data_IF_243458490401
#
_entry.id   IF_243458490401
#
_cell.length_a   1.000
_cell.length_b   1.000
_cell.length_c   1.000
_cell.angle_alpha   90.00
_cell.angle_beta   90.00
_cell.angle_gamma   90.00
#
_symmetry.space_group_name_H-M   'P 1'
#
loop_
_entity.id
_entity.type
_entity.pdbx_description
1 polymer ?
#
# COMPACT_ATOMS: atom_id res chain seq x y z
N UNK A 1 -11.98 6.07 -9.43
CA UNK A 1 -11.56 5.64 -8.01
C UNK A 1 -12.74 6.08 -6.89
N UNK A 2 -13.55 5.63 -6.37
CA UNK A 2 -13.92 6.19 -4.85
C UNK A 2 -12.62 6.71 -4.07
N UNK A 3 -12.51 8.25 -4.08
CA UNK A 3 -11.93 8.45 -3.40
C UNK A 3 -12.41 8.28 -2.00
N UNK A 4 -11.70 7.94 -0.78
CA UNK A 4 -11.77 7.66 0.66
C UNK A 4 -12.68 9.48 1.11
N UNK A 5 -13.71 9.68 1.62
CA UNK A 5 -13.91 11.07 1.26
C UNK A 5 -14.56 11.26 0.17
N UNK A 6 -15.36 11.09 -0.61
CA UNK A 6 -15.97 11.74 -1.62
C UNK A 6 -16.22 13.33 -1.30
N UNK A 7 -15.63 14.34 -1.41
CA UNK A 7 -15.63 16.05 -1.17
C UNK A 7 -17.08 15.58 -2.36
N UNK A 8 -18.12 16.01 -2.04
CA UNK A 8 -18.99 16.71 -3.15
C UNK A 8 -18.63 17.65 -4.01
N UNK A 9 -17.99 17.55 -5.05
CA UNK A 9 -17.22 18.49 -5.58
C UNK A 9 -18.41 19.89 -5.62
N UNK A 10 -18.12 21.03 -5.57
CA UNK A 10 -19.07 22.35 -5.10
C UNK A 10 -18.41 23.08 -5.88
N UNK A 11 -19.26 23.09 -7.08
CA UNK A 11 -18.41 24.09 -7.69
C UNK A 11 -18.10 25.77 -7.51
N UNK A 12 -18.41 26.07 -6.02
CA UNK A 12 -17.63 27.18 -5.72
C UNK A 12 -16.21 26.92 -4.75
N UNK A 13 -15.61 25.69 -4.66
CA UNK A 13 -14.67 25.36 -3.91
C UNK A 13 -13.15 25.95 -4.82
N UNK A 14 -13.38 26.17 -6.27
CA UNK A 14 -12.28 26.31 -7.33
C UNK A 14 -11.42 25.17 -7.27
N UNK A 15 -10.43 25.52 -7.87
CA UNK A 15 -9.32 24.39 -8.38
C UNK A 15 -8.67 23.15 -6.97
N UNK A 16 -9.26 21.82 -7.04
CA UNK A 16 -9.16 21.24 -5.76
C UNK A 16 -7.89 20.24 -6.25
N UNK A 17 -6.49 20.46 -5.72
CA UNK A 17 -5.09 19.65 -5.89
C UNK A 17 -5.41 18.04 -5.08
N UNK A 18 -5.67 17.00 -6.08
CA UNK A 18 -5.50 15.95 -5.55
C UNK A 18 -4.25 15.36 -5.25
N UNK A 19 -3.97 14.51 -3.69
CA UNK A 19 -2.62 13.91 -4.02
C UNK A 19 -2.39 12.67 -3.70
N UNK A 20 -1.59 12.45 -4.44
CA UNK A 20 -1.49 10.63 -5.62
C UNK A 20 -0.41 10.43 -4.87
N UNK A 21 0.73 10.70 -4.09
CA UNK A 21 1.28 10.16 -3.60
C UNK A 21 2.02 11.02 -2.22
N UNK A 22 2.64 10.18 -1.29
CA UNK A 22 2.73 10.62 0.09
C UNK A 22 1.87 11.01 1.31
N UNK A 23 0.33 10.59 0.73
CA UNK A 23 -0.80 10.43 1.68
C UNK A 23 -0.24 10.56 3.29
N UNK A 24 -0.34 9.17 3.38
CA UNK A 24 0.87 8.24 4.64
C UNK A 24 1.07 9.24 4.93
N UNK A 25 2.13 10.03 4.99
CA UNK A 25 3.37 10.69 5.20
C UNK A 25 2.48 11.91 5.85
N UNK A 26 1.94 12.84 4.52
CA UNK A 26 1.29 13.77 4.98
C UNK A 26 0.12 13.68 6.01
N UNK A 27 -0.43 12.72 6.35
CA UNK A 27 -1.33 12.41 7.33
C UNK A 27 -0.43 12.58 8.48
N UNK A 28 0.88 11.45 8.66
CA UNK A 28 1.44 11.42 9.75
C UNK A 28 1.81 12.84 10.32
N UNK A 29 2.01 13.46 9.24
CA UNK A 29 2.91 15.07 9.76
C UNK A 29 1.44 15.70 10.31
N UNK A 30 0.32 15.76 9.28
CA UNK A 30 -0.75 16.53 9.71
C UNK A 30 -1.26 16.28 11.41
N UNK A 31 -1.27 14.61 11.93
CA UNK A 31 -1.07 14.23 12.72
C UNK A 31 -0.25 15.01 14.10
N UNK A 32 1.01 14.58 13.44
CA UNK A 32 1.68 15.30 15.04
C UNK A 32 1.63 16.31 14.75
N UNK A 33 1.40 17.46 14.31
CA UNK A 33 1.62 18.89 13.91
C UNK A 33 0.67 19.59 14.51
N UNK A 34 -0.86 19.38 14.86
CA UNK A 34 -2.19 19.70 14.33
C UNK A 34 -3.04 19.12 15.84
N UNK A 35 -2.41 17.39 16.11
CA UNK A 35 -3.15 16.83 17.10
C UNK A 35 -4.12 16.44 17.08
N UNK A 36 -5.00 16.50 15.42
CA UNK A 36 -6.24 16.70 14.54
C UNK A 36 -5.89 15.27 13.85
N UNK A 37 -7.16 14.45 13.58
CA UNK A 37 -7.15 13.89 12.19
C UNK A 37 -7.91 14.60 11.12
N UNK A 38 -7.35 14.37 10.34
CA UNK A 38 -7.66 15.23 8.89
C UNK A 38 -9.10 15.09 8.72
N UNK A 39 -9.65 16.17 8.38
CA UNK A 39 -10.94 16.33 7.69
C UNK A 39 -12.34 15.20 7.05
N UNK A 40 -11.27 14.40 6.28
CA UNK A 40 -11.79 13.35 5.53
C UNK A 40 -11.14 11.89 6.27
N UNK A 41 -10.60 11.64 7.31
CA UNK A 41 -10.23 10.81 7.71
C UNK A 41 -11.39 10.16 9.02
N UNK A 42 -11.79 9.08 9.18
CA UNK A 42 -12.13 8.35 10.34
C UNK A 42 -11.28 7.96 11.62
N UNK A 43 -11.23 8.09 13.08
CA UNK A 43 -10.61 7.81 13.79
C UNK A 43 -10.11 6.45 13.46
N UNK A 44 -10.97 5.57 13.43
CA UNK A 44 -10.59 4.11 13.18
C UNK A 44 -9.72 3.73 11.69
N UNK A 45 -9.75 4.96 10.69
CA UNK A 45 -8.80 4.85 9.69
C UNK A 45 -7.45 4.84 10.18
N UNK A 46 -7.25 5.53 11.19
CA UNK A 46 -5.91 5.65 11.18
C UNK A 46 -4.90 4.91 11.96
N UNK A 47 -4.31 3.66 11.17
CA UNK A 47 -3.46 2.84 11.28
C UNK A 47 -2.38 2.61 12.50
N UNK A 48 -2.29 3.80 12.29
CA UNK A 48 -0.47 4.34 13.22
C UNK A 48 -0.83 5.60 13.14
N UNK A 49 -1.25 6.22 14.75
CA UNK A 49 -1.35 7.02 15.22
C UNK A 49 -0.25 7.75 15.61
N UNK A 50 0.18 8.58 15.40
CA UNK A 50 1.61 9.52 15.26
C UNK A 50 1.06 10.64 16.45
N UNK A 51 0.19 11.13 16.71
CA UNK A 51 -0.43 11.98 18.01
C UNK A 51 0.35 11.85 19.13
N UNK A 52 0.34 10.55 19.79
CA UNK A 52 1.30 10.22 21.53
C UNK A 52 2.39 10.21 20.79
N UNK A 53 2.95 10.74 19.94
CA UNK A 53 4.36 9.93 20.13
C UNK A 53 5.71 11.91 20.75
N UNK A 54 6.18 11.33 21.94
CA UNK A 54 6.97 11.46 22.72
C UNK A 54 8.66 12.24 21.99
N UNK A 55 8.78 13.42 22.56
CA UNK A 55 10.46 13.38 22.27
C UNK A 55 11.17 14.14 23.34
N UNK A 56 12.48 13.28 23.27
CA UNK A 56 13.99 13.74 24.85
C UNK A 56 13.92 14.74 24.08
N UNK A 57 13.53 16.03 25.10
CA UNK A 57 14.56 17.78 24.65
C UNK A 57 16.01 17.53 24.71
N UNK A 58 16.53 16.43 25.79
CA UNK A 58 18.04 16.62 25.81
C UNK A 58 18.23 15.52 24.29
N UNK A 59 17.95 14.56 23.57
CA UNK A 59 18.92 14.29 22.97
C UNK A 59 18.15 13.96 21.54
N UNK A 60 16.87 14.32 21.36
CA UNK A 60 16.16 14.10 20.50
C UNK A 60 15.41 12.57 20.19
N UNK A 61 15.40 11.63 20.87
CA UNK A 61 15.21 10.60 21.23
C UNK A 61 13.60 10.47 20.59
N UNK A 62 13.22 10.00 19.79
CA UNK A 62 11.39 9.58 19.71
C UNK A 62 10.62 8.32 20.41
N UNK A 63 9.89 8.22 21.27
CA UNK A 63 9.05 6.99 21.80
C UNK A 63 7.57 7.31 21.86
N UNK A 64 6.78 6.37 21.47
CA UNK A 64 5.40 6.52 22.13
C UNK A 64 5.72 6.51 23.87
N UNK A 65 4.70 6.88 24.10
CA UNK A 65 4.39 6.95 26.17
C UNK A 65 5.52 5.26 26.48
N UNK A 66 5.81 5.24 27.34
CA UNK A 66 6.47 4.42 28.36
C UNK A 66 6.09 5.12 30.01
N UNK A 67 5.90 4.29 30.77
CA UNK A 67 5.57 5.16 32.02
C UNK A 67 6.69 5.07 32.88
N UNK A 68 7.78 3.93 32.49
CA UNK A 68 8.85 3.77 33.09
C UNK A 68 9.82 4.67 33.02
N UNK A 69 10.04 5.50 32.21
CA UNK A 69 11.10 6.19 31.17
C UNK A 69 10.70 7.82 31.38
N UNK A 70 9.36 7.79 31.55
CA UNK A 70 8.55 9.34 30.87
C UNK A 70 7.95 9.80 32.23
N UNK A 71 7.33 8.98 33.01
CA UNK A 71 6.02 9.58 34.35
C UNK A 71 6.81 10.71 34.68
N UNK A 72 8.15 11.19 35.18
CA UNK A 72 8.54 11.85 35.99
C UNK A 72 9.94 12.43 35.74
N UNK A 73 9.68 12.52 34.76
CA UNK A 73 11.10 13.19 33.24
C UNK A 73 10.61 14.14 32.04
N UNK A 74 10.95 15.36 33.04
CA UNK A 74 10.24 16.80 32.55
C UNK A 74 11.15 16.86 30.72
N UNK A 75 11.81 16.29 30.43
CA UNK A 75 12.54 16.49 29.21
C UNK A 75 11.82 15.16 27.92
N UNK A 76 10.74 14.29 28.52
CA UNK A 76 10.10 14.21 27.84
C UNK A 76 8.82 14.84 27.17
N UNK A 77 8.91 15.48 26.35
CA UNK A 77 7.24 16.23 25.97
C UNK A 77 6.46 15.29 25.25
N UNK A 78 5.91 15.85 24.65
CA UNK A 78 4.56 15.14 23.89
C UNK A 78 5.01 16.00 22.36
N UNK A 79 5.18 15.47 21.60
CA UNK A 79 5.41 15.85 20.01
C UNK A 79 4.70 17.43 19.46
N UNK A 80 3.52 16.99 19.59
CA UNK A 80 2.49 17.83 19.19
C UNK A 80 2.51 19.12 20.24
N UNK A 81 2.67 18.97 21.48
CA UNK A 81 2.61 20.19 21.97
C UNK A 81 3.92 20.87 21.90
N UNK A 82 4.89 20.46 21.92
CA UNK A 82 5.92 20.98 20.67
C UNK A 82 6.03 21.84 20.53
N UNK A 83 5.18 21.55 18.77
CA UNK A 83 4.81 22.10 17.70
C UNK A 83 3.72 23.34 17.96
N UNK A 84 3.06 22.71 18.86
CA UNK A 84 1.69 23.85 19.22
C UNK A 84 2.31 25.26 20.08
N UNK A 85 2.96 24.69 20.84
CA UNK A 85 3.67 25.29 22.47
C UNK A 85 4.38 26.72 21.48
N UNK A 86 3.91 27.95 22.06
CA UNK A 86 4.92 29.29 21.71
C UNK A 86 6.19 29.29 22.98
N UNK A 87 6.71 28.50 23.27
CA UNK A 87 8.34 28.29 24.13
C UNK A 87 7.71 27.99 24.94
N UNK A 88 6.60 27.61 25.98
CA UNK A 88 6.25 27.88 27.00
C UNK A 88 7.06 26.56 27.88
N UNK A 89 7.08 25.39 26.93
CA UNK A 89 7.50 24.31 27.19
C UNK A 89 9.04 24.80 27.93
N UNK A 90 9.39 24.88 26.43
CA UNK A 90 11.19 25.63 27.07
C UNK A 90 11.54 26.31 27.80
N UNK A 91 10.70 27.63 28.56
CA UNK A 91 10.95 28.44 29.23
C UNK A 91 10.81 27.86 30.67
N UNK A 92 9.98 27.13 30.65
CA UNK A 92 9.36 26.25 32.04
C UNK A 92 10.96 25.44 32.16
N UNK A 93 11.52 24.87 30.99
CA UNK A 93 12.47 23.94 31.17
C UNK A 93 13.80 24.83 31.76
N UNK A 94 13.90 25.72 31.05
CA UNK A 94 15.53 26.75 30.84
C UNK A 94 15.19 27.11 32.49
N UNK A 95 14.11 27.77 32.97
CA UNK A 95 14.13 28.20 34.65
C UNK A 95 14.64 27.40 35.47
N UNK A 96 14.48 25.70 34.93
CA UNK A 96 14.75 24.85 36.38
C UNK A 96 16.69 24.92 36.45
N UNK A 97 16.84 25.34 37.67
CA UNK A 97 18.23 25.02 38.33
C UNK A 97 18.69 23.65 37.38
N UNK A 98 18.38 22.14 37.84
CA UNK A 98 18.81 21.39 36.99
C UNK A 98 19.40 21.39 35.83
N UNK A 99 18.33 21.88 34.61
CA UNK A 99 18.40 21.80 33.01
C UNK A 99 19.44 22.70 32.65
N UNK A 100 19.94 23.67 33.45
CA UNK A 100 21.23 24.54 32.88
C UNK A 100 22.49 23.86 32.33
N UNK A 101 22.77 22.82 33.39
CA UNK A 101 23.94 22.09 32.47
C UNK A 101 23.97 21.40 30.95
N UNK A 102 22.53 21.31 30.41
CA UNK A 102 22.35 20.74 29.53
C UNK A 102 20.81 21.97 28.40
N UNK A 103 21.28 22.98 29.07
CA UNK A 103 20.38 23.63 28.24
C UNK A 103 20.45 23.60 27.07
N UNK A 104 21.66 24.35 26.21
CA UNK A 104 21.89 24.24 24.61
C UNK A 104 21.42 23.24 24.41
N UNK A 105 21.57 21.87 24.75
CA UNK A 105 21.26 20.86 24.19
C UNK A 105 19.67 21.19 23.75
N UNK A 106 18.60 21.38 24.97
CA UNK A 106 17.49 21.24 25.05
C UNK A 106 17.11 22.43 24.15
N UNK A 107 17.57 23.36 23.89
CA UNK A 107 17.47 24.66 22.84
C UNK A 107 17.63 24.26 21.50
N UNK A 108 18.61 23.46 21.12
CA UNK A 108 19.34 23.16 19.59
C UNK A 108 18.08 21.86 19.67
N UNK A 109 17.83 20.83 20.56
CA UNK A 109 16.44 20.10 19.77
C UNK A 109 15.24 20.30 19.83
N UNK A 110 14.80 21.68 20.46
CA UNK A 110 13.77 22.08 20.03
C UNK A 110 13.80 22.98 18.93
N UNK A 111 14.91 23.25 18.66
CA UNK A 111 14.78 24.87 17.67
C UNK A 111 15.03 23.64 16.41
N UNK A 112 15.38 22.34 16.09
CA UNK A 112 15.34 21.51 15.42
C UNK A 112 14.03 20.99 14.81
N UNK A 113 13.32 20.38 16.13
CA UNK A 113 11.68 20.46 16.01
C UNK A 113 10.85 21.35 15.09
N UNK A 114 10.98 22.68 15.85
CA UNK A 114 10.37 23.82 15.15
C UNK A 114 10.48 24.36 13.82
N UNK A 115 11.96 23.85 13.25
CA UNK A 115 12.65 24.01 12.26
C UNK A 115 11.86 23.40 11.42
N UNK A 116 11.00 22.25 11.59
CA UNK A 116 10.56 21.43 10.55
C UNK A 116 9.50 21.99 9.95
N UNK A 117 9.17 22.93 10.56
CA UNK A 117 7.52 23.55 10.14
C UNK A 117 8.65 24.50 9.08
N UNK A 118 8.95 24.26 8.71
CA UNK A 118 9.81 25.68 7.74
C UNK A 118 10.15 24.92 6.86
N UNK A 119 10.61 23.36 6.55
CA UNK A 119 10.41 22.48 5.63
C UNK A 119 9.79 22.58 4.41
N UNK A 120 10.63 23.29 3.15
CA UNK A 120 9.85 22.78 1.84
C UNK A 120 9.43 21.86 1.34
N UNK A 121 8.68 21.46 0.95
CA UNK A 121 7.92 20.21 0.08
C UNK A 121 8.03 20.31 -1.33
N UNK A 122 9.19 19.72 -2.10
CA UNK A 122 8.79 19.96 -4.05
C UNK A 122 7.35 19.18 -3.99
N UNK A 123 6.39 20.33 -4.72
CA UNK A 123 5.46 19.48 -5.28
C UNK A 123 5.59 19.40 -6.63
N UNK A 124 4.86 17.87 -6.93
CA UNK A 124 4.57 17.66 -8.48
C UNK A 124 3.72 17.44 -8.93
N UNK A 125 3.28 18.42 -9.79
CA UNK A 125 1.80 18.41 -10.42
C UNK A 125 1.78 17.71 -11.70
N UNK A 126 1.22 17.29 -11.92
CA UNK A 126 0.33 16.58 -12.75
C UNK A 126 -0.86 17.08 -13.62
N UNK A 127 0.06 17.82 -14.52
CA UNK A 127 -1.18 18.53 -15.77
C UNK A 127 -2.96 17.68 -16.10
N UNK A 128 -4.04 18.43 -15.59
CA UNK A 128 -5.22 18.68 -15.83
C UNK A 128 -5.46 17.46 -17.43
N UNK A 129 -4.69 18.07 -18.43
CA UNK A 129 -4.97 17.28 -19.71
C UNK A 129 -3.93 15.79 -19.99
N UNK A 130 -2.88 15.66 -18.90
CA UNK A 130 -2.28 14.51 -18.76
C UNK A 130 -3.51 13.03 -18.90
N UNK A 131 -3.00 12.40 -19.85
CA UNK A 131 -3.86 11.17 -20.20
C UNK A 131 -3.11 10.25 -19.27
N UNK A 132 -4.07 9.38 -18.57
CA UNK A 132 -3.88 8.25 -17.35
C UNK A 132 -2.09 7.70 -17.49
N UNK A 133 -1.32 7.71 -19.11
CA UNK A 133 -0.65 7.18 -19.17
C UNK A 133 0.23 8.07 -18.67
N UNK A 134 0.62 9.02 -19.09
CA UNK A 134 1.02 10.06 -18.70
C UNK A 134 1.24 10.65 -16.97
N UNK A 135 0.24 10.60 -16.64
CA UNK A 135 -0.01 10.78 -15.30
C UNK A 135 0.87 9.25 -14.30
N UNK A 136 0.97 8.32 -15.08
CA UNK A 136 1.56 7.27 -14.11
C UNK A 136 2.68 6.61 -14.79
N UNK A 137 3.45 7.48 -15.82
CA UNK A 137 4.71 7.34 -15.95
C UNK A 137 5.60 8.58 -15.47
N UNK A 138 4.84 9.82 -15.21
CA UNK A 138 5.44 10.84 -14.43
C UNK A 138 5.29 10.37 -12.83
N UNK A 139 4.18 9.66 -12.26
CA UNK A 139 4.35 8.74 -11.17
C UNK A 139 5.69 8.05 -10.87
N UNK A 140 5.69 6.90 -11.32
CA UNK A 140 7.02 6.39 -11.94
C UNK A 140 8.29 7.07 -11.68
N UNK A 141 8.48 8.07 -12.32
CA UNK A 141 9.88 9.05 -12.79
C UNK A 141 10.10 9.48 -10.97
N UNK A 142 8.50 10.15 -10.49
CA UNK A 142 8.69 10.53 -9.21
C UNK A 142 9.50 9.83 -8.19
N UNK A 143 8.53 8.64 -8.19
CA UNK A 143 8.73 7.56 -7.35
C UNK A 143 10.08 6.70 -7.59
N UNK A 144 10.85 7.10 -8.81
CA UNK A 144 11.93 6.01 -8.90
C UNK A 144 13.20 6.20 -7.73
N UNK A 145 12.85 7.55 -7.12
CA UNK A 145 14.15 7.78 -5.83
C UNK A 145 13.91 7.28 -3.96
N UNK A 146 12.56 6.36 -4.62
CA UNK A 146 12.02 6.29 -3.43
C UNK A 146 11.84 4.66 -3.57
N UNK A 147 10.77 4.24 -2.72
CA UNK A 147 10.10 2.51 -2.49
C UNK A 147 9.66 2.22 -4.40
N UNK A 148 10.51 2.01 -5.19
CA UNK A 148 9.95 1.42 -6.43
C UNK A 148 8.88 0.99 -6.31
N UNK A 149 7.72 1.18 -7.47
CA UNK A 149 6.31 0.40 -7.75
C UNK A 149 6.71 -1.03 -8.47
N UNK A 150 6.45 -1.79 -7.70
CA UNK A 150 6.27 -3.54 -8.85
C UNK A 150 5.83 -3.07 -10.01
N UNK A 151 6.31 -3.84 -11.13
CA UNK A 151 5.68 -3.99 -12.58
C UNK A 151 4.55 -4.45 -12.27
N UNK A 152 3.84 -4.84 -11.19
CA UNK A 152 2.36 -5.58 -11.30
C UNK A 152 1.62 -4.61 -9.99
N UNK A 153 1.71 -3.65 -9.63
CA UNK A 153 1.22 -2.25 -8.95
C UNK A 153 1.20 -1.38 -10.60
N UNK A 154 2.44 -1.67 -11.02
CA UNK A 154 2.24 -0.07 -11.90
C UNK A 154 0.85 -0.88 -13.31
N UNK A 155 0.63 -2.40 -13.52
CA UNK A 155 0.11 -2.64 -14.29
C UNK A 155 -1.67 -2.82 -13.84
N UNK A 156 -2.04 -2.66 -12.68
CA UNK A 156 -2.86 -2.87 -11.45
C UNK A 156 -3.43 -1.12 -11.80
N UNK A 157 -2.77 -0.38 -11.72
CA UNK A 157 -2.88 1.04 -11.71
C UNK A 157 -3.55 1.46 -13.17
N UNK A 158 -2.68 0.98 -14.17
CA UNK A 158 -3.17 1.21 -15.33
C UNK A 158 -4.59 0.26 -16.01
N UNK A 159 -4.97 -0.62 -15.25
CA UNK A 159 -6.03 -1.65 -15.14
C UNK A 159 -7.18 -1.10 -14.91
N UNK A 160 -6.76 -0.19 -13.18
CA UNK A 160 -7.65 0.66 -12.79
C UNK A 160 -8.06 1.71 -14.01
N UNK A 161 -7.14 2.18 -14.04
CA UNK A 161 -7.52 3.26 -14.99
C UNK A 161 -8.65 3.23 -16.13
N UNK A 162 -9.06 2.20 -16.50
CA UNK A 162 -9.98 2.22 -18.02
C UNK A 162 -11.54 0.65 -16.79
N UNK A 163 -10.93 -0.12 -16.02
CA UNK A 163 -11.39 -0.51 -15.19
C UNK A 163 -11.62 -0.11 -13.81
N UNK A 164 -12.16 0.19 -13.28
CA UNK A 164 -12.25 0.97 -11.82
C UNK A 164 -12.44 -0.17 -10.90
N UNK A 165 -13.47 -0.90 -10.69
CA UNK A 165 -13.29 -2.35 -9.58
C UNK A 165 -12.41 -3.27 -10.00
N UNK A 166 -11.39 -3.07 -10.78
CA UNK A 166 -10.61 -3.98 -10.71
C UNK A 166 -9.51 -4.48 -9.50
N UNK A 167 -9.43 -3.44 -8.80
CA UNK A 167 -8.39 -3.33 -7.63
C UNK A 167 -9.16 -3.80 -6.41
N UNK A 168 -10.41 -3.38 -6.66
CA UNK A 168 -11.09 -4.44 -4.97
C UNK A 168 -11.37 -5.75 -5.24
N UNK A 169 -11.86 -6.00 -7.02
CA UNK A 169 -11.59 -7.35 -6.99
C UNK A 169 -10.22 -7.78 -6.90
N UNK A 170 -9.55 -7.83 -7.07
CA UNK A 170 -8.35 -8.78 -7.26
C UNK A 170 -8.14 -8.73 -5.51
N UNK A 171 -8.41 -7.80 -4.68
CA UNK A 171 -7.67 -7.89 -3.24
C UNK A 171 -9.15 -8.83 -2.83
N UNK A 172 -10.11 -8.41 -3.12
CA UNK A 172 -11.09 -9.60 -2.74
C UNK A 172 -10.69 -10.79 -3.12
N UNK A 173 -10.22 -11.19 -4.25
CA UNK A 173 -9.69 -12.74 -4.36
C UNK A 173 -8.87 -13.24 -3.78
N UNK A 174 -7.51 -12.30 -3.56
CA UNK A 174 -6.34 -11.97 -2.61
C UNK A 174 -6.57 -12.75 -1.46
N UNK A 175 -7.69 -12.06 -0.82
CA UNK A 175 -8.22 -12.00 1.20
C UNK A 175 -8.85 -13.63 1.27
N UNK A 176 -9.81 -13.91 0.23
CA UNK A 176 -10.34 -15.37 -0.21
C UNK A 176 -9.70 -16.55 -0.21
N UNK A 177 -8.61 -16.42 -1.09
CA UNK A 177 -7.50 -16.99 -1.16
C UNK A 177 -6.51 -17.44 0.02
N UNK A 178 -6.38 -16.08 0.64
CA UNK A 178 -5.56 -16.11 1.88
C UNK A 178 -6.12 -16.87 3.18
N UNK A 179 -7.48 -16.66 3.04
CA UNK A 179 -8.39 -17.45 4.40
C UNK A 179 -8.44 -18.95 3.96
N UNK A 180 -8.25 -19.21 2.56
CA UNK A 180 -8.24 -20.68 2.53
C UNK A 180 -6.17 -21.18 2.42
N UNK A 181 -5.52 -20.71 3.29
CA UNK A 181 -4.25 -21.05 3.53
C UNK A 181 -3.19 -20.87 2.26
N UNK A 182 -3.60 -20.01 1.04
CA UNK A 182 -3.32 -19.45 0.27
C UNK A 182 -2.80 -18.02 -0.29
N UNK A 183 -2.24 -16.78 1.23
CA UNK A 183 -2.28 -15.61 1.24
C UNK A 183 -1.13 -14.97 -0.08
N UNK A 184 -1.50 -15.35 -1.63
CA UNK A 184 -0.75 -14.58 -2.17
C UNK A 184 -0.74 -12.87 -2.38
N UNK A 185 0.49 -12.57 -2.57
CA UNK A 185 0.57 -11.30 -3.20
C UNK A 185 -0.11 -10.78 -4.58
N UNK A 186 -0.02 -9.47 -4.83
CA UNK A 186 -0.80 -8.43 -5.94
C UNK A 186 0.10 -9.10 -7.32
N UNK A 187 1.37 -9.03 -7.38
CA UNK A 187 2.14 -9.76 -8.27
C UNK A 187 1.45 -10.89 -9.01
N UNK A 188 1.51 -12.43 -8.04
CA UNK A 188 0.84 -13.50 -8.67
C UNK A 188 -0.64 -13.23 -9.32
N UNK A 189 -1.37 -12.42 -8.98
CA UNK A 189 -2.52 -12.01 -9.51
C UNK A 189 -2.27 -11.69 -10.91
N UNK A 190 -1.48 -10.50 -11.04
CA UNK A 190 -0.91 -9.87 -12.49
C UNK A 190 -0.83 -10.96 -13.47
N UNK A 191 0.60 -11.07 -12.88
CA UNK A 191 1.37 -12.27 -13.29
C UNK A 191 0.73 -13.75 -14.03
N UNK A 192 -0.69 -14.20 -13.25
CA UNK A 192 -1.49 -15.03 -13.73
C UNK A 192 -2.39 -14.44 -14.56
N UNK A 193 -3.04 -13.40 -14.67
CA UNK A 193 -3.66 -13.12 -15.56
C UNK A 193 -2.83 -12.70 -17.14
N UNK A 194 -1.44 -11.80 -17.04
CA UNK A 194 -0.57 -11.83 -18.07
C UNK A 194 -0.20 -13.51 -18.55
N UNK A 195 0.03 -14.56 -17.71
CA UNK A 195 0.22 -15.60 -18.71
C UNK A 195 -1.51 -16.02 -19.30
N UNK A 196 -1.72 -16.06 -18.80
CA UNK A 196 -3.58 -16.29 -19.47
C UNK A 196 -3.09 -15.94 -20.41
N UNK A 197 -3.75 -14.75 -20.40
CA UNK A 197 -3.89 -14.24 -21.48
C UNK A 197 -2.67 -13.91 -22.63
N UNK A 198 -1.65 -13.69 -22.55
CA UNK A 198 -0.67 -13.82 -23.78
C UNK A 198 0.59 -14.75 -23.70
N UNK A 199 0.55 -15.84 -22.69
CA UNK A 199 1.27 -17.03 -22.77
C UNK A 199 2.33 -16.57 -22.25
N UNK A 200 3.35 -15.08 -22.11
CA UNK A 200 4.17 -14.61 -21.58
C UNK A 200 3.96 -14.34 -20.09
N UNK A 201 5.58 -14.55 -19.43
CA UNK A 201 5.24 -13.81 -18.14
C UNK A 201 6.12 -12.44 -18.31
N UNK A 202 6.64 -11.74 -18.99
CA UNK A 202 7.10 -10.87 -19.00
C UNK A 202 7.21 -9.65 -19.85
N UNK A 203 5.38 -9.62 -20.66
CA UNK A 203 5.24 -8.27 -21.62
C UNK A 203 4.45 -7.57 -20.66
N UNK A 204 4.31 -7.00 -19.59
CA UNK A 204 3.36 -5.99 -18.70
C UNK A 204 2.78 -5.37 -19.53
N UNK A 205 3.59 -4.60 -20.37
CA UNK A 205 3.04 -3.41 -21.45
C UNK A 205 1.69 -3.67 -22.51
N UNK A 206 1.43 -4.71 -22.38
CA UNK A 206 0.44 -5.42 -22.95
C UNK A 206 -1.06 -5.50 -22.41
N UNK A 207 -1.01 -5.56 -20.85
CA UNK A 207 -2.17 -5.27 -19.57
C UNK A 207 -2.18 -3.92 -19.97
N UNK A 208 -1.32 -2.70 -20.43
CA UNK A 208 -1.73 -1.36 -20.15
C UNK A 208 -2.59 -0.57 -21.41
N UNK A 209 -3.37 -1.37 -22.37
CA UNK A 209 -3.63 -1.30 -23.66
C UNK A 209 -5.48 -1.09 -22.84
N UNK A 210 -6.38 -0.16 -22.83
CA UNK A 210 -8.06 0.10 -22.98
C UNK A 210 -8.24 -0.57 -23.77
N UNK A 211 -7.91 -1.03 -24.95
CA UNK A 211 -8.47 -2.20 -25.93
C UNK A 211 -8.57 -3.53 -25.45
N UNK A 212 -7.84 -4.18 -24.01
CA UNK A 212 -7.93 -4.87 -23.66
C UNK A 212 -8.86 -5.09 -23.00
N UNK A 213 -9.76 -4.40 -22.59
CA UNK A 213 -10.68 -4.19 -21.25
C UNK A 213 -11.72 -5.05 -21.08
N UNK A 214 -12.28 -5.62 -22.35
CA UNK A 214 -13.18 -6.86 -22.28
C UNK A 214 -12.65 -8.11 -22.45
N UNK A 215 -11.75 -8.17 -23.20
CA UNK A 215 -10.36 -9.39 -22.50
C UNK A 215 -10.47 -9.47 -21.32
N UNK A 216 -9.75 -8.27 -20.76
CA UNK A 216 -8.78 -8.88 -19.06
C UNK A 216 -10.45 -8.57 -18.29
N UNK A 217 -11.69 -8.42 -18.77
CA UNK A 217 -12.61 -8.31 -17.47
C UNK A 217 -12.96 -10.18 -17.56
N UNK A 218 -13.04 -11.07 -19.01
CA UNK A 218 -13.76 -11.64 -18.98
C UNK A 218 -12.66 -12.72 -18.72
N UNK A 219 -11.38 -12.45 -18.66
CA UNK A 219 -10.65 -13.20 -18.51
C UNK A 219 -10.18 -13.56 -17.20
N UNK A 220 -10.60 -12.54 -16.38
CA UNK A 220 -10.41 -12.55 -14.87
C UNK A 220 -11.98 -13.27 -14.20
N UNK A 221 -13.00 -13.22 -15.48
CA UNK A 221 -14.43 -13.51 -14.23
C UNK A 221 -14.02 -15.15 -14.44
N UNK A 222 -13.06 -15.62 -15.53
CA UNK A 222 -13.03 -17.19 -15.44
C UNK A 222 -11.99 -17.59 -14.31
N UNK A 223 -10.83 -16.82 -13.78
CA UNK A 223 -9.84 -16.99 -13.48
C UNK A 223 -10.63 -16.86 -11.95
N UNK A 224 -11.34 -16.03 -11.62
CA UNK A 224 -11.66 -15.91 -10.19
C UNK A 224 -13.20 -16.81 -9.95
N UNK A 225 -13.45 -17.10 -10.32
CA UNK A 225 -15.07 -17.77 -10.47
C UNK A 225 -14.33 -19.63 -10.47
N UNK A 226 -13.71 -20.11 -11.67
CA UNK A 226 -13.83 -21.39 -12.04
C UNK A 226 -12.34 -21.90 -11.24
N UNK A 227 -11.37 -21.00 -12.06
CA UNK A 227 -9.53 -21.67 -12.44
C UNK A 227 -9.02 -21.59 -10.88
N UNK A 228 -8.68 -20.49 -10.17
CA UNK A 228 -7.84 -19.83 -8.63
C UNK A 228 -8.37 -21.52 -7.57
N UNK A 229 -9.50 -21.36 -7.69
CA UNK A 229 -10.24 -22.55 -6.31
C UNK A 229 -10.25 -23.66 -6.61
N UNK A 230 -10.23 -24.05 -8.16
CA UNK A 230 -9.90 -25.16 -8.64
C UNK A 230 -8.42 -26.10 -8.59
N UNK A 231 -7.64 -25.12 -9.22
CA UNK A 231 -6.03 -25.59 -8.63
C UNK A 231 -5.92 -25.18 -7.35
N UNK A 232 -6.60 -24.61 -6.15
CA UNK A 232 -6.04 -24.77 -5.29
C UNK A 232 -6.32 -25.99 -4.66
N UNK A 233 -7.80 -26.38 -4.55
CA UNK A 233 -8.13 -27.48 -4.36
C UNK A 233 -7.92 -29.25 -5.01
N UNK A 234 -7.18 -29.04 -5.82
CA UNK A 234 -6.21 -30.05 -6.49
C UNK A 234 -4.94 -30.03 -5.71
N UNK A 235 -4.18 -29.10 -5.10
CA UNK A 235 -2.91 -28.90 -4.81
C UNK A 235 -3.36 -29.51 -3.13
N UNK A 236 -4.50 -29.17 -2.68
CA UNK A 236 -4.95 -29.68 -0.72
C UNK A 236 -5.61 -30.92 -1.20
N UNK A 237 -6.38 -31.49 -2.18
CA UNK A 237 -6.73 -32.48 -2.08
C UNK A 237 -5.84 -33.59 -2.48
N UNK A 238 -4.80 -33.32 -3.47
CA UNK A 238 -4.19 -34.38 -4.36
C UNK A 238 -2.99 -34.48 -3.96
N UNK A 239 -2.03 -33.35 -3.89
CA UNK A 239 -0.54 -32.87 -3.69
C UNK A 239 -0.79 -32.83 -2.49
N UNK A 240 -1.70 -32.41 -1.22
CA UNK A 240 -1.04 -32.75 0.49
C UNK A 240 -1.15 -31.34 0.68
N UNK A 241 -0.87 -30.17 0.38
CA UNK A 241 -0.53 -29.05 0.06
C UNK A 241 -1.65 -28.36 0.09
N UNK A 242 -1.71 -27.86 2.09
CA UNK A 242 -2.43 -27.08 2.40
C UNK A 242 -2.22 -25.57 3.06
N UNK A 243 -0.78 -25.15 2.77
CA UNK A 243 -0.65 -23.66 2.53
C UNK A 243 0.52 -23.16 2.08
N UNK A 244 0.66 -21.71 1.39
CA UNK A 244 0.98 -21.44 0.43
C UNK A 244 2.82 -21.65 0.62
N UNK A 245 3.53 -21.37 2.50
CA UNK A 245 4.31 -21.47 2.83
C UNK A 245 5.21 -23.19 2.33
N UNK A 246 4.23 -24.17 2.23
CA UNK A 246 4.96 -25.64 1.36
C UNK A 246 5.41 -25.13 0.06
N UNK A 247 5.07 -24.35 -0.63
CA UNK A 247 5.01 -24.25 -1.66
C UNK A 247 6.66 -22.87 -1.84
N UNK A 248 7.44 -23.69 -2.75
CA UNK A 248 9.35 -22.42 -2.72
C UNK A 248 8.63 -21.61 -3.23
N UNK A 249 8.06 -21.59 -4.53
CA UNK A 249 7.69 -20.51 -5.29
C UNK A 249 5.85 -20.45 -5.94
N UNK A 250 5.43 -19.46 -5.30
CA UNK A 250 4.14 -19.46 -6.08
C UNK A 250 4.08 -19.27 -6.95
N UNK A 251 5.01 -18.57 -7.87
CA UNK A 251 5.15 -18.50 -9.58
C UNK A 251 5.08 -19.90 -10.30
N UNK A 252 5.19 -21.38 -9.16
CA UNK A 252 4.97 -22.41 -10.06
C UNK A 252 3.96 -23.03 -10.28
N UNK A 253 2.64 -22.52 -9.48
CA UNK A 253 1.54 -22.67 -9.91
C UNK A 253 1.03 -21.80 -11.43
N UNK A 254 1.96 -20.95 -12.16
CA UNK A 254 1.11 -20.26 -13.32
C UNK A 254 0.73 -21.13 -14.13
N UNK A 255 1.46 -21.93 -14.55
CA UNK A 255 1.87 -22.65 -15.54
C UNK A 255 0.44 -23.60 -15.18
N UNK A 256 0.22 -24.67 -14.37
CA UNK A 256 -0.62 -25.70 -14.07
C UNK A 256 -2.55 -24.61 -14.33
N UNK A 257 -2.34 -23.17 -13.34
CA UNK A 257 -3.06 -22.29 -13.59
C UNK A 257 -3.73 -21.90 -15.43
N UNK A 258 -2.79 -22.05 -15.95
CA UNK A 258 -2.60 -21.08 -17.31
C UNK A 258 -3.33 -22.90 -18.01
N UNK A 259 -2.90 -23.90 -18.14
CA UNK A 259 -3.15 -24.90 -18.89
C UNK A 259 -4.76 -25.60 -18.75
N UNK A 260 -4.63 -24.87 -17.02
CA UNK A 260 -6.37 -25.89 -16.82
C UNK A 260 -7.23 -24.48 -17.39
N UNK A 261 -7.15 -23.07 -17.36
CA UNK A 261 -7.90 -22.11 -17.90
C UNK A 261 -7.73 -22.16 -19.74
N UNK A 262 -7.01 -22.79 -20.12
CA UNK A 262 -7.69 -23.35 -21.99
C UNK A 262 -8.35 -24.22 -21.91
N UNK A 263 -8.22 -25.68 -21.14
CA UNK A 263 -8.95 -26.66 -20.95
C UNK A 263 -10.43 -26.14 -20.53
N UNK A 264 -10.43 -25.34 -19.83
CA UNK A 264 -11.72 -24.60 -19.32
C UNK A 264 -12.41 -23.95 -20.31
N UNK A 265 -11.75 -23.18 -20.87
CA UNK A 265 -12.24 -22.32 -22.65
C UNK A 265 -12.83 -23.30 -23.79
N UNK A 266 -12.07 -24.14 -23.91
CA UNK A 266 -12.18 -25.45 -24.29
C UNK A 266 -13.42 -26.66 -24.15
N UNK A 267 -14.00 -25.67 -23.15
CA UNK A 267 -15.18 -26.84 -22.49
C UNK A 267 -14.97 -27.94 -21.59
N UNK A 268 -13.46 -28.59 -21.40
CA UNK A 268 -13.07 -29.27 -20.41
C UNK A 268 -12.97 -28.38 -18.99
N UNK A 269 -14.01 -28.72 -17.94
CA UNK A 269 -14.18 -28.03 -16.77
C UNK A 269 -13.33 -29.27 -15.58
N UNK A 270 -12.82 -30.17 -16.19
CA UNK A 270 -11.86 -30.92 -15.18
C UNK A 270 -11.04 -31.62 -15.75
N UNK A 271 -9.91 -31.65 -14.81
CA UNK A 271 -8.93 -32.78 -15.65
C UNK A 271 -9.27 -34.16 -15.35
N UNK A 272 -8.22 -34.62 -16.12
CA UNK A 272 -8.26 -36.36 -16.06
C UNK A 272 -7.58 -36.92 -14.87
N UNK A 273 -8.01 -38.04 -14.27
CA UNK A 273 -6.38 -38.82 -13.28
C UNK A 273 -5.49 -38.60 -13.98
N UNK A 274 -5.46 -38.69 -15.03
CA UNK A 274 -3.83 -39.27 -15.58
C UNK A 274 -2.94 -37.43 -15.88
N UNK A 275 -4.05 -36.47 -16.24
CA UNK A 275 -3.54 -35.40 -16.06
C UNK A 275 -3.08 -34.78 -14.60
N UNK A 276 -3.98 -35.04 -13.41
CA UNK A 276 -3.33 -34.61 -12.26
C UNK A 276 -2.48 -35.59 -12.01
N UNK A 277 -2.11 -36.88 -12.05
CA UNK A 277 -0.82 -37.40 -11.69
C UNK A 277 0.16 -36.52 -12.39
N UNK A 278 0.03 -36.13 -13.85
CA UNK A 278 1.25 -35.91 -14.33
C UNK A 278 1.59 -34.21 -13.44
N UNK A 279 0.38 -33.62 -13.43
CA UNK A 279 0.67 -32.32 -12.73
C UNK A 279 1.42 -32.44 -11.39
N UNK A 280 0.70 -33.25 -10.45
CA UNK A 280 1.71 -33.58 -9.32
C UNK A 280 2.78 -34.25 -9.28
N UNK A 281 3.37 -34.69 -10.48
CA UNK A 281 4.88 -35.30 -10.84
C UNK A 281 5.33 -34.42 -10.90
N UNK A 282 4.69 -33.31 -12.01
CA UNK A 282 5.63 -31.79 -12.18
C UNK A 282 6.08 -31.20 -10.88
N UNK A 283 4.64 -30.91 -10.22
CA UNK A 283 5.20 -30.11 -9.35
C UNK A 283 6.08 -30.53 -8.05
N UNK A 284 6.39 -31.71 -8.10
CA UNK A 284 7.43 -32.06 -6.70
C UNK A 284 8.35 -32.23 -7.99
#
# INVERSE_FOLDING_TARGET
PKMKGSIEYDNKMGAIKLILDGQQRITSLYLIITGNIPPYYEDKEITNDTRGLFVNLENGELQYYKKTIMENNPLWVELTEVFQDNNKILMNLLNKDEFKPISEKILETHGKIKGILQTEFVEQVIPIEANIREAIDIFYTVNSGGITLTDAELALAQISGYWEEARDLFKEKIFDLAEKGFPFKLDFIVYTLLAVMYQSGDEMKKLHSADNKEKIKSTWEILNKYVLDYVINILRNRAFVDHLKEINSPYALIPIIVYYFKKFENGDKKFSEKEINKIIRWFY
#
